data_IF_854225605584
#
_entry.id   IF_854225605584
#
_cell.length_a   1.000
_cell.length_b   1.000
_cell.length_c   1.000
_cell.angle_alpha   90.00
_cell.angle_beta   90.00
_cell.angle_gamma   90.00
#
_symmetry.space_group_name_H-M   'P 1'
#
loop_
_entity.id
_entity.type
_entity.pdbx_description
1 polymer ?
#
# COMPACT_ATOMS: atom_id res chain seq x y z
N UNK A 1 -15.08 -6.26 -5.68
CA UNK A 1 -15.44 -5.21 -4.33
C UNK A 1 -14.49 -3.20 -5.35
N UNK A 2 -15.17 -2.64 -5.08
CA UNK A 2 -14.56 -1.37 -5.69
C UNK A 2 -13.14 -1.00 -4.91
N UNK A 3 -12.62 -0.28 -5.72
CA UNK A 3 -11.87 0.70 -5.42
C UNK A 3 -12.45 1.73 -4.46
N UNK A 4 -12.57 2.75 -3.58
CA UNK A 4 -13.04 3.84 -2.94
C UNK A 4 -12.64 5.06 -2.74
N UNK A 5 -11.08 4.49 -2.50
CA UNK A 5 -10.26 5.58 -2.32
C UNK A 5 -8.97 6.41 -3.82
N UNK A 6 -10.39 6.54 -4.67
CA UNK A 6 -9.62 7.15 -6.16
C UNK A 6 -9.58 8.59 -5.95
N UNK A 7 -10.46 9.46 -5.35
CA UNK A 7 -10.56 10.54 -5.34
C UNK A 7 -9.28 10.98 -3.69
N UNK A 8 -9.00 10.30 -3.61
CA UNK A 8 -7.96 10.46 -2.07
C UNK A 8 -6.92 12.00 -2.79
N UNK A 9 -6.91 13.21 -2.21
CA UNK A 9 -5.39 14.45 -2.13
C UNK A 9 -4.65 13.76 -0.99
N UNK A 10 -4.79 13.00 0.01
CA UNK A 10 -3.71 12.42 0.72
C UNK A 10 -2.68 11.89 0.07
N UNK A 11 -1.51 12.77 0.38
CA UNK A 11 -0.36 12.36 0.16
C UNK A 11 -0.19 10.38 0.51
N UNK A 12 0.78 9.66 -0.77
CA UNK A 12 0.86 8.31 -0.41
C UNK A 12 2.14 8.22 1.15
N UNK A 13 2.76 9.38 1.40
CA UNK A 13 3.64 9.08 2.43
C UNK A 13 3.15 9.34 3.65
N UNK A 14 2.33 10.11 3.69
CA UNK A 14 1.48 10.20 4.87
C UNK A 14 0.48 8.82 5.32
N UNK A 15 -0.10 8.00 4.46
CA UNK A 15 -0.26 6.68 4.21
C UNK A 15 0.42 5.69 5.10
N UNK A 16 1.70 5.81 3.68
CA UNK A 16 2.86 4.50 4.43
C UNK A 16 3.34 5.29 5.88
N UNK A 17 3.71 6.75 6.37
CA UNK A 17 3.76 6.66 7.75
C UNK A 17 2.79 6.08 8.85
N UNK A 18 1.35 6.03 8.19
CA UNK A 18 0.37 5.85 9.47
C UNK A 18 0.49 4.09 9.43
N UNK A 19 0.77 3.35 8.06
CA UNK A 19 0.99 2.28 7.81
C UNK A 19 1.63 1.67 8.92
N UNK A 20 3.16 2.11 9.03
CA UNK A 20 3.98 1.99 10.00
C UNK A 20 4.22 2.26 11.32
N UNK A 21 3.41 3.30 11.88
CA UNK A 21 3.02 3.35 12.87
C UNK A 21 2.28 2.29 13.54
N UNK A 22 0.64 1.92 12.90
CA UNK A 22 0.03 0.43 13.06
C UNK A 22 1.09 -0.62 13.17
N UNK A 23 2.29 -0.67 12.20
CA UNK A 23 2.56 -1.78 12.63
C UNK A 23 3.70 -1.66 13.72
N UNK A 24 4.35 -0.70 14.23
CA UNK A 24 5.20 -0.39 15.42
C UNK A 24 4.29 -0.86 16.26
N UNK A 25 2.67 0.02 16.75
CA UNK A 25 2.23 -0.66 17.74
C UNK A 25 1.81 -2.12 17.72
N UNK A 26 2.29 -3.14 16.77
CA UNK A 26 2.10 -4.23 16.88
C UNK A 26 3.38 -4.79 16.94
N UNK A 27 4.30 -4.59 17.85
CA UNK A 27 5.39 -5.36 18.16
C UNK A 27 6.18 -5.46 16.76
N UNK A 28 6.63 -5.08 15.91
CA UNK A 28 7.23 -4.96 14.46
C UNK A 28 8.47 -4.52 14.65
N UNK A 29 9.95 -5.09 14.99
CA UNK A 29 11.26 -4.82 15.18
C UNK A 29 11.78 -4.31 14.12
N UNK A 30 11.10 -4.22 12.52
CA UNK A 30 11.79 -3.50 11.61
C UNK A 30 10.98 -3.06 11.01
N UNK A 31 11.38 -2.02 9.94
CA UNK A 31 10.17 -1.24 8.78
C UNK A 31 11.14 -1.41 8.01
N UNK A 32 10.71 -1.08 6.78
CA UNK A 32 11.83 -0.19 5.93
C UNK A 32 11.33 -0.09 4.61
N UNK A 33 10.96 1.14 4.25
CA UNK A 33 10.56 1.38 2.61
C UNK A 33 11.47 1.69 1.87
N UNK A 34 10.88 0.77 0.85
CA UNK A 34 11.23 1.02 -0.47
C UNK A 34 10.62 2.12 -1.36
N UNK A 35 11.87 2.27 -2.16
CA UNK A 35 11.57 4.14 -3.12
C UNK A 35 12.29 3.26 -4.57
N UNK A 36 11.52 3.61 -5.55
CA UNK A 36 11.60 3.04 -7.14
C UNK A 36 12.54 3.92 -7.97
N UNK A 37 12.68 4.11 -9.16
CA UNK A 37 13.77 4.55 -9.58
C UNK A 37 13.58 6.29 -9.87
N UNK A 38 12.31 6.32 -9.69
CA UNK A 38 11.24 7.88 -9.51
C UNK A 38 11.62 8.37 -8.10
N UNK A 39 11.88 7.74 -7.36
CA UNK A 39 12.08 8.42 -5.83
C UNK A 39 10.51 8.55 -5.34
N UNK A 40 9.76 7.53 -5.28
CA UNK A 40 8.37 7.47 -5.13
C UNK A 40 8.22 6.22 -4.30
N UNK A 41 7.91 5.95 -2.80
CA UNK A 41 7.58 4.97 -2.43
C UNK A 41 7.10 3.34 -3.02
N UNK A 42 7.46 2.52 -3.10
CA UNK A 42 7.66 1.81 -4.35
C UNK A 42 6.74 -0.04 -3.11
N UNK A 43 7.50 -0.11 -1.96
CA UNK A 43 6.61 -0.97 -0.96
C UNK A 43 6.84 -0.77 0.48
N UNK A 44 6.29 -1.21 1.60
CA UNK A 44 6.79 -1.02 3.00
C UNK A 44 6.59 -2.90 3.35
N UNK A 45 8.42 -2.65 4.03
CA UNK A 45 8.86 -4.08 4.12
C UNK A 45 8.39 -3.88 5.80
N UNK A 46 8.43 -5.39 6.55
CA UNK A 46 8.21 -5.16 8.16
C UNK A 46 8.59 -6.67 8.33
N UNK A 47 9.13 -6.52 10.14
CA UNK A 47 9.34 -8.06 10.39
C UNK A 47 8.62 -8.00 11.74
N UNK A 48 8.09 -9.16 12.40
CA UNK A 48 7.61 -9.67 13.38
C UNK A 48 8.25 -10.71 13.70
N UNK A 49 8.14 -11.18 15.24
CA UNK A 49 8.60 -12.82 15.91
C UNK A 49 7.50 -13.69 15.71
N UNK A 50 7.60 -14.04 15.23
CA UNK A 50 6.46 -15.29 14.83
C UNK A 50 6.52 -15.98 15.99
N UNK A 51 5.65 -17.07 16.71
CA UNK A 51 5.32 -18.16 17.76
C UNK A 51 6.39 -18.96 17.72
N UNK A 52 7.33 -18.99 18.55
CA UNK A 52 8.75 -19.71 19.02
C UNK A 52 9.92 -18.99 18.56
N UNK A 53 9.93 -17.59 18.45
CA UNK A 53 10.78 -16.77 18.46
C UNK A 53 11.23 -16.74 17.08
N UNK A 54 10.96 -17.09 15.82
CA UNK A 54 11.17 -16.88 14.25
C UNK A 54 11.22 -15.65 13.53
N UNK A 55 11.60 -14.93 12.70
CA UNK A 55 11.63 -13.99 12.54
C UNK A 55 10.97 -14.07 10.78
N UNK A 56 9.73 -13.43 11.10
CA UNK A 56 8.88 -13.62 10.24
C UNK A 56 8.73 -11.92 9.27
N UNK A 57 9.41 -12.01 7.81
CA UNK A 57 9.51 -10.35 7.14
C UNK A 57 8.76 -10.52 5.78
N UNK A 58 7.68 -9.25 5.91
CA UNK A 58 6.63 -9.21 5.32
C UNK A 58 6.65 -8.26 4.35
N UNK A 59 6.56 -8.11 3.12
CA UNK A 59 6.46 -7.32 1.86
C UNK A 59 4.98 -7.21 1.60
N UNK A 60 4.80 -4.97 1.35
CA UNK A 60 3.79 -4.99 1.32
C UNK A 60 4.04 -4.01 -0.08
N UNK A 61 3.93 -4.71 -1.36
CA UNK A 61 3.84 -3.56 -2.50
C UNK A 61 2.74 -2.42 -2.74
N UNK A 62 3.77 -1.57 -3.74
CA UNK A 62 2.53 -1.05 -4.19
C UNK A 62 2.13 -1.40 -6.06
N UNK A 63 1.09 -1.52 -6.49
CA UNK A 63 0.73 -2.35 -7.34
C UNK A 63 -0.04 -1.01 -8.36
N UNK A 64 0.79 -0.25 -8.97
CA UNK A 64 -0.24 1.12 -9.54
C UNK A 64 -0.94 0.37 -10.78
N UNK A 65 -0.23 -0.38 -11.19
CA UNK A 65 -0.74 -0.95 -12.49
C UNK A 65 -1.72 -2.03 -12.29
N UNK A 66 -1.86 -2.96 -10.90
CA UNK A 66 -2.65 -3.69 -10.99
C UNK A 66 -4.35 -2.17 -10.69
N UNK A 67 -3.97 -1.36 -9.33
CA UNK A 67 -5.19 -0.63 -9.43
C UNK A 67 -5.64 0.30 -10.66
N UNK A 68 -5.02 0.78 -11.82
CA UNK A 68 -5.24 0.66 -12.58
C UNK A 68 -6.52 0.13 -13.80
N UNK A 69 -5.77 -1.23 -13.76
CA UNK A 69 -6.72 -2.32 -14.55
C UNK A 69 -7.81 -1.78 -13.77
N UNK A 70 -7.92 -1.93 -12.32
CA UNK A 70 -9.29 -2.35 -11.54
C UNK A 70 -10.27 -0.93 -11.90
N UNK A 71 -9.73 0.08 -11.77
CA UNK A 71 -10.51 1.26 -12.11
C UNK A 71 -10.89 1.09 -13.50
N UNK A 72 -10.12 1.25 -14.79
CA UNK A 72 -10.22 0.41 -15.68
C UNK A 72 -12.25 -0.52 -15.58
N UNK A 73 -11.74 -1.33 -15.11
CA UNK A 73 -13.10 -2.21 -15.60
C UNK A 73 -14.01 -1.29 -14.38
N UNK A 74 -13.77 -0.62 -13.44
CA UNK A 74 -14.82 0.09 -12.64
C UNK A 74 -15.47 1.03 -13.17
N UNK A 75 -14.88 1.93 -14.14
CA UNK A 75 -15.14 2.72 -15.35
C UNK A 75 -16.17 2.17 -16.33
N UNK A 76 -15.61 0.61 -16.83
CA UNK A 76 -16.47 0.28 -18.08
C UNK A 76 -17.81 -0.33 -17.19
N UNK A 77 -18.05 -0.72 -15.93
CA UNK A 77 -19.22 -0.62 -15.21
C UNK A 77 -20.38 0.60 -15.17
N UNK A 78 -19.13 1.66 -15.54
CA UNK A 78 -20.19 3.13 -14.36
C UNK A 78 -19.81 3.12 -13.12
N UNK A 79 -19.20 2.28 -12.51
CA UNK A 79 -19.01 2.81 -10.99
C UNK A 79 -18.40 3.90 -10.94
N UNK A 80 -17.49 4.29 -11.60
CA UNK A 80 -16.39 5.51 -11.44
C UNK A 80 -16.34 6.21 -12.78
N UNK A 81 -16.38 7.68 -12.60
CA UNK A 81 -16.12 8.85 -13.58
C UNK A 81 -14.85 8.48 -14.48
N UNK A 82 -14.81 8.30 -15.56
CA UNK A 82 -13.65 8.21 -16.57
C UNK A 82 -11.95 9.21 -16.05
N UNK A 83 -12.27 9.89 -15.59
CA UNK A 83 -11.18 10.81 -14.90
C UNK A 83 -10.24 9.98 -13.95
N UNK A 84 -10.55 9.32 -13.46
CA UNK A 84 -10.31 8.15 -12.48
C UNK A 84 -9.87 6.62 -13.12
N UNK A 85 -9.99 6.50 -14.40
CA UNK A 85 -9.22 5.62 -14.81
C UNK A 85 -8.99 5.26 -16.29
#
# INVERSE_FOLDING_TARGET
MALLNYSTTIPASKTAAEIQRILAQNGTRQILTEFDDQQRISAVLFRIDGPGGEALSFRLPVDTNATYKVLLKQYNNGEVPRRYA
#
